data_IF_932494725328
#
_entry.id   IF_932494725328
#
_cell.length_a   1.000
_cell.length_b   1.000
_cell.length_c   1.000
_cell.angle_alpha   90.00
_cell.angle_beta   90.00
_cell.angle_gamma   90.00
#
_symmetry.space_group_name_H-M   'P 1'
#
loop_
_entity.id
_entity.type
_entity.pdbx_description
1 polymer ?
#
# COMPACT_ATOMS: atom_id res chain seq x y z
N UNK A 1 -16.21 -7.27 -0.34
CA UNK A 1 -16.58 -7.66 0.29
C UNK A 1 -17.04 -6.86 1.72
N UNK A 2 -18.55 -6.63 1.95
CA UNK A 2 -18.82 -5.57 3.15
C UNK A 2 -19.17 -7.05 4.46
N UNK A 3 -18.09 -6.81 5.22
CA UNK A 3 -18.00 -7.51 6.49
C UNK A 3 -19.15 -7.03 7.20
N UNK A 4 -20.28 -8.33 7.55
CA UNK A 4 -21.35 -8.30 8.18
C UNK A 4 -20.82 -7.58 9.29
N UNK A 5 -22.06 -6.26 10.59
CA UNK A 5 -21.21 -6.17 11.46
C UNK A 5 -22.09 -7.71 12.16
N UNK A 6 -21.36 -8.34 12.84
CA UNK A 6 -22.03 -9.45 13.73
C UNK A 6 -22.36 -8.99 15.02
N UNK A 7 -23.51 -8.36 15.21
CA UNK A 7 -24.14 -7.02 16.42
C UNK A 7 -23.82 -8.29 17.83
N UNK A 8 -23.21 -9.39 17.83
CA UNK A 8 -23.43 -10.51 18.81
C UNK A 8 -22.19 -10.39 19.51
N UNK A 9 -21.02 -10.02 18.64
CA UNK A 9 -19.60 -10.47 19.42
C UNK A 9 -18.88 -9.05 19.71
N UNK A 10 -18.18 -8.73 21.17
CA UNK A 10 -17.18 -7.77 21.16
C UNK A 10 -17.80 -6.34 21.82
N UNK A 11 -17.23 -5.08 21.37
CA UNK A 11 -17.85 -4.01 21.76
C UNK A 11 -19.21 -3.54 21.22
N UNK A 12 -19.35 -3.82 19.90
CA UNK A 12 -20.37 -3.80 18.92
C UNK A 12 -21.63 -4.44 19.63
N UNK A 13 -20.88 -5.85 20.76
CA UNK A 13 -22.37 -6.33 21.13
C UNK A 13 -23.39 -6.03 21.97
N UNK A 14 -22.36 -5.53 23.06
CA UNK A 14 -22.66 -4.56 24.11
C UNK A 14 -23.17 -3.17 23.38
N UNK A 15 -22.90 -2.36 22.39
CA UNK A 15 -23.63 -1.25 22.23
C UNK A 15 -25.00 -1.43 21.20
N UNK A 16 -24.94 -2.70 20.67
CA UNK A 16 -26.38 -3.04 20.57
C UNK A 16 -27.34 -3.55 21.03
N UNK A 17 -26.66 -4.32 22.28
CA UNK A 17 -27.83 -4.58 22.99
C UNK A 17 -28.04 -3.30 24.41
N UNK A 18 -27.17 -2.48 24.46
CA UNK A 18 -27.74 -1.22 25.19
C UNK A 18 -28.51 -0.53 24.17
N UNK A 19 -28.52 -0.15 23.09
CA UNK A 19 -29.79 1.27 22.24
C UNK A 19 -30.68 -0.24 21.87
N UNK A 20 -30.86 -1.81 21.91
CA UNK A 20 -31.95 -2.02 21.90
C UNK A 20 -32.88 -1.97 23.04
N UNK A 21 -32.28 -1.88 24.52
CA UNK A 21 -32.33 -1.63 25.65
C UNK A 21 -33.29 -0.90 25.94
N UNK A 22 -32.80 0.43 25.37
CA UNK A 22 -32.54 2.04 25.57
C UNK A 22 -34.32 2.12 24.34
N UNK A 23 -34.06 1.51 23.57
CA UNK A 23 -35.24 1.10 22.57
C UNK A 23 -36.54 0.60 23.52
N UNK A 24 -36.36 -0.20 24.17
CA UNK A 24 -37.53 -0.68 24.54
C UNK A 24 -38.07 -0.15 25.76
N UNK A 25 -37.11 0.49 26.69
CA UNK A 25 -37.30 1.25 27.86
C UNK A 25 -37.26 2.44 28.04
N UNK A 26 -37.03 3.31 27.18
CA UNK A 26 -36.64 4.45 27.04
C UNK A 26 -37.76 5.61 27.27
N UNK A 27 -39.01 5.13 26.70
CA UNK A 27 -40.22 5.41 27.57
C UNK A 27 -40.69 5.59 28.92
N UNK A 28 -40.08 4.73 29.41
CA UNK A 28 -40.19 4.75 31.25
C UNK A 28 -39.14 5.32 32.06
N UNK A 29 -38.58 6.37 31.35
CA UNK A 29 -37.12 7.27 31.81
C UNK A 29 -37.89 8.35 31.95
N UNK A 30 -37.39 9.29 33.45
CA UNK A 30 -38.02 10.62 33.65
C UNK A 30 -37.38 11.42 32.42
N UNK A 31 -38.07 12.68 31.87
CA UNK A 31 -37.62 13.50 30.49
C UNK A 31 -35.97 13.90 30.70
N UNK A 32 -35.11 14.00 31.65
CA UNK A 32 -33.77 14.84 32.19
C UNK A 32 -33.10 13.48 32.11
N UNK A 33 -33.46 12.35 32.28
CA UNK A 33 -32.51 11.12 32.54
C UNK A 33 -32.32 10.44 31.03
N UNK A 34 -33.50 10.66 30.31
CA UNK A 34 -33.45 10.21 28.49
C UNK A 34 -32.69 11.34 27.60
N UNK A 35 -32.53 12.35 27.85
CA UNK A 35 -31.71 13.06 27.52
C UNK A 35 -29.91 13.03 27.78
N UNK A 36 -29.64 12.44 29.30
CA UNK A 36 -28.37 11.83 29.57
C UNK A 36 -27.99 10.93 28.67
N UNK A 37 -29.02 9.85 29.14
CA UNK A 37 -28.79 8.14 28.21
C UNK A 37 -28.71 8.72 26.38
N UNK A 38 -29.61 9.36 26.18
CA UNK A 38 -29.31 9.59 24.24
C UNK A 38 -28.07 9.86 24.22
N UNK A 39 -27.38 11.36 24.84
CA UNK A 39 -26.31 11.69 24.45
C UNK A 39 -24.99 11.21 24.89
N UNK A 40 -24.99 9.78 25.73
CA UNK A 40 -24.35 8.93 25.88
C UNK A 40 -24.17 7.89 24.60
N UNK A 41 -25.44 7.56 24.33
CA UNK A 41 -25.42 6.46 23.46
C UNK A 41 -25.01 6.79 22.27
N UNK A 42 -25.03 7.81 21.68
CA UNK A 42 -24.76 8.65 20.60
C UNK A 42 -23.32 9.02 20.40
N UNK A 43 -22.36 8.79 21.87
CA UNK A 43 -20.91 9.31 21.99
C UNK A 43 -20.37 7.78 21.65
N UNK A 44 -21.41 6.55 22.53
CA UNK A 44 -20.72 5.41 22.58
C UNK A 44 -20.91 5.18 20.57
N UNK A 45 -22.09 5.10 19.79
CA UNK A 45 -22.21 5.07 18.50
C UNK A 45 -20.66 6.02 17.34
N UNK A 46 -20.29 6.83 18.03
CA UNK A 46 -19.64 7.62 17.49
C UNK A 46 -18.30 7.04 17.31
N UNK A 47 -18.05 6.73 18.90
CA UNK A 47 -16.74 6.00 19.04
C UNK A 47 -16.66 4.81 18.24
N UNK A 48 -17.70 3.87 18.32
CA UNK A 48 -17.56 2.60 17.39
C UNK A 48 -17.48 2.77 15.71
N UNK A 49 -18.08 4.19 15.30
CA UNK A 49 -17.57 4.59 14.01
C UNK A 49 -16.52 4.95 13.51
N UNK A 50 -15.95 5.77 14.78
CA UNK A 50 -14.30 6.19 14.31
C UNK A 50 -13.62 5.07 14.84
N UNK A 51 -13.71 4.25 15.86
CA UNK A 51 -12.57 2.85 15.40
C UNK A 51 -12.58 1.68 14.39
N UNK A 52 -14.13 1.86 13.74
CA UNK A 52 -14.44 0.79 12.43
C UNK A 52 -13.34 1.28 11.46
N UNK A 53 -13.73 3.22 11.23
CA UNK A 53 -13.19 3.55 9.96
C UNK A 53 -11.65 3.62 9.86
N UNK A 54 -10.92 3.84 11.40
CA UNK A 54 -9.30 3.79 11.55
C UNK A 54 -9.14 2.24 11.30
N UNK A 55 -9.41 1.24 11.61
CA UNK A 55 -9.15 -0.25 11.52
C UNK A 55 -9.40 -0.17 9.65
N UNK A 56 -10.35 -0.14 9.49
CA UNK A 56 -10.62 0.15 7.27
C UNK A 56 -9.26 0.93 7.16
N UNK A 57 -8.91 1.91 7.61
CA UNK A 57 -7.87 2.95 7.13
C UNK A 57 -6.67 2.43 7.29
N UNK A 58 -6.26 1.48 8.22
CA UNK A 58 -4.87 0.89 8.47
C UNK A 58 -5.46 -0.79 7.89
N UNK A 59 -6.21 -1.13 7.36
CA UNK A 59 -6.29 -2.37 6.47
C UNK A 59 -5.97 -1.90 4.84
N UNK A 60 -6.62 -1.05 4.36
CA UNK A 60 -6.24 -0.51 3.16
C UNK A 60 -5.20 0.47 3.32
N UNK A 61 -4.47 0.54 4.32
CA UNK A 61 -2.65 1.35 4.01
C UNK A 61 -2.03 -0.40 4.00
N UNK A 62 -2.07 -1.14 4.52
CA UNK A 62 -1.52 -2.19 5.21
C UNK A 62 -1.22 -3.07 3.57
N UNK A 63 -2.70 -3.07 2.65
CA UNK A 63 -2.58 -3.81 1.82
C UNK A 63 -1.93 -2.67 0.55
N UNK A 64 -2.54 -1.31 0.27
CA UNK A 64 -1.51 -0.45 -0.57
C UNK A 64 -0.19 -0.98 -0.39
N UNK A 65 0.40 -1.00 0.88
CA UNK A 65 1.81 -1.22 0.82
C UNK A 65 2.14 -2.09 0.53
N UNK A 66 1.73 -3.34 0.75
CA UNK A 66 2.30 -4.94 -0.01
C UNK A 66 1.87 -5.22 -1.08
N UNK A 67 0.83 -4.64 -1.87
CA UNK A 67 0.99 -4.06 -3.89
C UNK A 67 2.29 -3.52 -3.91
N UNK A 68 2.26 -2.59 -3.75
CA UNK A 68 3.55 -1.38 -4.04
C UNK A 68 4.91 -2.17 -3.95
N UNK A 69 5.23 -3.19 -2.81
CA UNK A 69 6.08 -4.03 -2.65
C UNK A 69 6.39 -5.13 -3.71
N UNK A 70 5.15 -5.17 -4.07
CA UNK A 70 5.27 -6.62 -5.08
C UNK A 70 5.00 -6.06 -6.31
N UNK A 71 4.41 -4.61 -7.16
CA UNK A 71 4.62 -3.92 -8.18
C UNK A 71 6.73 -3.61 -8.29
N UNK A 72 7.09 -2.79 -7.13
CA UNK A 72 8.58 -2.46 -6.93
C UNK A 72 9.61 -3.98 -7.23
N UNK A 73 9.07 -5.05 -6.41
CA UNK A 73 9.64 -6.45 -7.07
C UNK A 73 10.03 -6.53 -8.73
N UNK A 74 8.22 -6.85 -8.84
CA UNK A 74 7.95 -7.27 -10.36
C UNK A 74 9.00 -5.73 -11.51
N UNK A 75 9.00 -4.50 -11.25
CA UNK A 75 9.78 -3.82 -11.69
C UNK A 75 11.08 -4.16 -11.88
N UNK A 76 11.80 -4.35 -10.88
CA UNK A 76 12.87 -4.51 -10.43
C UNK A 76 13.85 -6.16 -11.00
N UNK A 77 12.78 -7.25 -11.31
CA UNK A 77 12.77 -8.11 -11.96
C UNK A 77 13.17 -7.80 -13.53
N UNK A 78 12.50 -6.65 -14.33
CA UNK A 78 11.82 -6.72 -15.63
C UNK A 78 12.48 -5.47 -15.96
N UNK A 79 13.10 -4.42 -15.52
CA UNK A 79 13.59 -2.78 -15.17
C UNK A 79 14.21 -3.06 -16.58
N UNK A 80 15.32 -4.05 -17.00
CA UNK A 80 16.47 -4.18 -18.08
C UNK A 80 15.25 -4.24 -19.56
N UNK A 81 14.21 -4.99 -19.47
CA UNK A 81 13.07 -4.84 -20.69
C UNK A 81 12.82 -3.87 -21.10
N UNK A 82 13.05 -3.29 -22.48
CA UNK A 82 12.38 -1.82 -22.92
C UNK A 82 11.28 -1.76 -22.96
N UNK A 83 10.67 -2.90 -23.58
CA UNK A 83 8.67 -2.95 -23.68
C UNK A 83 8.37 -2.85 -22.06
N UNK A 84 8.58 -2.60 -20.92
CA UNK A 84 7.98 -2.89 -19.78
C UNK A 84 7.64 -1.33 -19.86
N UNK A 85 6.46 -1.64 -19.01
CA UNK A 85 5.56 -0.44 -19.12
C UNK A 85 4.50 -0.10 -18.29
N UNK A 86 3.39 1.14 -18.16
CA UNK A 86 2.78 1.03 -16.91
C UNK A 86 1.65 -0.07 -17.05
N UNK A 87 1.25 -0.20 -18.54
CA UNK A 87 0.15 -1.07 -18.56
C UNK A 87 0.70 -2.88 -18.73
N UNK A 88 1.37 -3.16 -18.93
CA UNK A 88 2.47 -4.29 -18.97
C UNK A 88 2.39 -4.36 -17.10
N UNK A 89 2.93 -3.19 -16.49
CA UNK A 89 2.72 -3.67 -14.73
C UNK A 89 1.69 -3.54 -14.21
N UNK A 90 0.87 -2.92 -14.63
CA UNK A 90 -1.07 -3.12 -14.31
C UNK A 90 -1.57 -4.46 -14.47
N UNK A 91 -1.16 -4.97 -15.59
CA UNK A 91 -1.83 -6.41 -15.79
C UNK A 91 -1.33 -7.72 -15.09
N UNK A 92 0.26 -7.75 -14.99
CA UNK A 92 1.29 -8.22 -13.97
C UNK A 92 0.53 -8.26 -12.67
N UNK A 93 0.03 -7.43 -12.13
CA UNK A 93 -0.98 -7.39 -10.80
C UNK A 93 -1.77 -7.21 -10.61
N UNK A 94 -2.17 -7.41 -11.58
CA UNK A 94 -4.25 -6.90 -12.06
C UNK A 94 -4.97 -6.20 -11.20
N UNK A 95 -4.26 -5.01 -11.64
CA UNK A 95 -4.92 -3.42 -11.43
C UNK A 95 -4.86 -3.06 -12.54
N UNK A 96 -5.67 -1.21 -12.32
CA UNK A 96 -5.69 -0.60 -13.33
C UNK A 96 -4.84 -0.07 -13.55
N UNK A 97 -3.98 0.68 -14.91
CA UNK A 97 -3.23 1.59 -14.93
C UNK A 97 -3.53 3.18 -14.46
N UNK A 98 -4.63 3.27 -14.34
CA UNK A 98 -5.00 4.69 -13.51
C UNK A 98 -4.62 4.43 -11.91
N UNK A 99 -4.85 3.18 -11.54
CA UNK A 99 -4.60 2.95 -9.94
C UNK A 99 -2.95 2.71 -9.69
N UNK A 100 -2.24 2.01 -10.71
CA UNK A 100 -0.62 2.01 -10.61
C UNK A 100 -0.25 3.16 -10.79
N UNK A 101 -1.24 4.62 -11.10
CA UNK A 101 -0.35 5.75 -10.93
C UNK A 101 -0.64 6.55 -10.41
N UNK A 102 -2.07 6.29 -9.41
CA UNK A 102 -2.82 6.94 -8.11
C UNK A 102 -1.64 6.08 -6.89
N UNK A 103 -1.26 5.06 -6.97
CA UNK A 103 -0.49 4.80 -6.50
C UNK A 103 0.96 5.22 -5.70
N UNK A 104 1.84 5.58 -7.52
CA UNK A 104 2.66 6.10 -7.18
C UNK A 104 3.23 7.62 -6.89
N UNK A 105 1.83 8.04 -7.25
CA UNK A 105 1.75 9.78 -6.77
C UNK A 105 2.11 10.06 -5.17
N UNK A 106 1.29 9.03 -4.45
CA UNK A 106 1.37 9.18 -3.24
C UNK A 106 3.06 8.80 -2.85
N UNK A 107 4.11 8.31 -3.24
CA UNK A 107 5.45 8.28 -3.26
C UNK A 107 5.73 9.54 -3.75
N UNK A 108 5.01 10.50 -4.27
CA UNK A 108 5.40 11.62 -5.20
C UNK A 108 6.48 10.95 -6.74
N UNK A 109 6.32 9.90 -7.23
CA UNK A 109 7.13 9.37 -7.97
C UNK A 109 5.97 9.14 -9.55
N UNK A 110 6.69 9.14 -10.41
CA UNK A 110 6.09 8.42 -11.74
C UNK A 110 6.51 6.67 -11.69
N UNK A 111 5.77 6.12 -12.65
CA UNK A 111 6.09 4.90 -12.70
C UNK A 111 7.36 4.38 -13.83
N UNK A 112 7.33 5.83 -14.61
CA UNK A 112 8.34 6.11 -15.47
C UNK A 112 9.30 6.44 -15.13
N UNK A 113 9.71 7.30 -13.81
CA UNK A 113 10.54 7.76 -13.30
C UNK A 113 11.17 6.71 -12.18
N UNK A 114 10.59 6.09 -11.83
CA UNK A 114 11.26 5.15 -11.28
C UNK A 114 11.82 4.00 -11.99
N UNK A 115 11.52 3.56 -13.06
CA UNK A 115 11.82 2.89 -13.94
C UNK A 115 13.03 3.22 -14.28
N UNK A 116 13.37 4.52 -14.95
CA UNK A 116 13.93 5.31 -15.60
C UNK A 116 15.15 5.03 -14.32
N UNK A 117 15.32 5.19 -13.11
CA UNK A 117 15.87 5.39 -12.07
C UNK A 117 16.82 4.31 -12.15
N UNK A 118 16.23 2.98 -11.94
CA UNK A 118 16.54 1.60 -11.62
C UNK A 118 17.58 1.65 -13.05
N UNK A 119 17.30 1.79 -14.37
CA UNK A 119 18.29 2.22 -15.33
C UNK A 119 19.25 2.62 -15.39
N UNK A 120 19.33 3.84 -14.79
CA UNK A 120 20.69 5.04 -14.36
C UNK A 120 21.45 3.95 -13.72
N UNK A 121 20.66 3.81 -12.70
CA UNK A 121 21.56 3.35 -11.10
C UNK A 121 22.25 2.64 -11.44
N UNK A 122 21.27 1.15 -12.74
CA UNK A 122 22.35 0.16 -13.15
C UNK A 122 23.15 0.43 -14.18
N UNK A 123 22.78 1.44 -15.05
CA UNK A 123 24.05 1.62 -15.89
C UNK A 123 25.22 2.32 -15.01
N UNK A 124 25.14 3.34 -14.31
CA UNK A 124 26.17 3.61 -13.23
C UNK A 124 27.35 2.43 -12.68
N UNK A 125 26.58 1.62 -12.23
CA UNK A 125 27.38 0.26 -11.94
C UNK A 125 28.57 0.00 -12.90
N UNK A 126 27.13 -0.39 -13.96
CA UNK A 126 28.22 -1.60 -14.97
C UNK A 126 29.31 -0.48 -15.27
N UNK A 127 29.14 0.70 -15.47
CA UNK A 127 30.34 1.81 -15.72
C UNK A 127 31.33 1.47 -15.08
N UNK A 128 31.19 1.61 -13.52
CA UNK A 128 32.06 1.45 -12.43
C UNK A 128 32.74 -0.18 -12.20
N UNK A 129 32.03 -0.75 -12.64
CA UNK A 129 32.35 -2.02 -12.17
C UNK A 129 33.76 -2.38 -14.02
N UNK A 130 33.43 -1.86 -15.07
CA UNK A 130 33.82 -2.03 -16.13
C UNK A 130 35.17 -1.22 -16.02
N UNK A 131 35.05 -0.29 -15.50
CA UNK A 131 36.41 0.65 -15.13
C UNK A 131 37.00 0.39 -14.25
N UNK A 132 36.79 -0.62 -13.31
CA UNK A 132 37.53 -1.69 -11.96
C UNK A 132 37.63 -2.73 -12.85
N UNK A 133 37.33 -3.62 -13.34
CA UNK A 133 37.70 -4.71 -14.34
C UNK A 133 38.36 -3.97 -15.67
N UNK A 134 38.18 -2.76 -16.13
CA UNK A 134 39.32 -2.16 -17.27
C UNK A 134 40.70 -1.79 -16.89
N UNK A 135 41.25 -2.58 -15.21
CA UNK A 135 43.03 -1.94 -15.61
C UNK A 135 43.23 -3.00 -16.71
N UNK A 136 44.28 -2.18 -17.76
CA UNK A 136 44.52 -2.86 -18.95
C UNK A 136 45.12 -3.62 -19.03
N UNK A 137 44.47 -5.17 -19.75
CA UNK A 137 45.65 -5.97 -20.47
C UNK A 137 46.42 -5.61 -21.30
N UNK A 138 47.38 -4.42 -20.76
CA UNK A 138 48.43 -4.15 -21.31
C UNK A 138 49.85 -4.93 -20.87
N UNK A 139 49.61 -6.38 -21.73
CA UNK A 139 50.71 -7.01 -21.66
C UNK A 139 50.85 -8.29 -22.58
N UNK A 140 49.94 -8.26 -23.50
CA UNK A 140 50.33 -9.42 -24.44
C UNK A 140 50.66 -9.21 -25.75
N UNK A 141 50.93 -8.16 -25.82
CA UNK A 141 51.41 -7.44 -27.46
C UNK A 141 52.57 -7.30 -27.29
N UNK A 142 53.79 -8.25 -27.16
CA UNK A 142 55.40 -7.77 -27.04
C UNK A 142 56.04 -8.79 -27.08
N UNK A 143 55.76 -9.71 -28.34
CA UNK A 143 57.50 -10.91 -28.26
C UNK A 143 56.34 -11.93 -28.74
N UNK A 144 56.86 -11.35 -30.61
CA UNK A 144 56.91 -12.66 -31.77
C UNK A 144 57.53 -11.82 -32.64
N UNK A 145 58.53 -11.22 -32.69
CA UNK A 145 59.27 -10.98 -33.56
C UNK A 145 60.49 -11.24 -33.56
N UNK A 146 60.79 -12.49 -33.98
CA UNK A 146 62.19 -12.99 -34.65
C UNK A 146 62.16 -14.43 -35.58
N UNK A 147 62.56 -14.20 -36.14
CA UNK A 147 62.99 -14.86 -37.26
C UNK A 147 62.44 -16.09 -37.69
#
# INVERSE_FOLDING_TARGET
MARRLDGTAGLTGVVSRFLLDLARHGEDLPAEQSERVLAHASDLVVTLLSDRLDDSTRVRGAVQRSLMLRIKDYIGQRFRDPALGPAEIAAAVSISTRYLHKLFEADRQTVSLYIKGLRLDRARQDLLDSRQAGRPISNGFGKAVRT
#
